data_IF_669629198505
#
_entry.id   IF_669629198505
#
_cell.length_a   1.000
_cell.length_b   1.000
_cell.length_c   1.000
_cell.angle_alpha   90.00
_cell.angle_beta   90.00
_cell.angle_gamma   90.00
#
_symmetry.space_group_name_H-M   'P 1'
#
loop_
_entity.id
_entity.type
_entity.pdbx_description
1 polymer ?
#
# COMPACT_ATOMS: atom_id res chain seq x y z
N UNK A 1 17.30 43.66 12.98
CA UNK A 1 16.37 42.07 13.27
C UNK A 1 17.02 41.23 11.62
N UNK A 2 17.73 39.87 12.29
CA UNK A 2 18.27 39.06 11.32
C UNK A 2 16.86 38.18 11.44
N UNK A 3 16.27 38.01 10.31
CA UNK A 3 15.42 36.84 9.67
C UNK A 3 16.55 35.82 9.64
N UNK A 4 16.78 34.70 9.99
CA UNK A 4 17.58 33.29 9.85
C UNK A 4 16.04 32.72 9.17
N UNK A 5 16.79 32.87 7.85
CA UNK A 5 16.02 31.64 7.20
C UNK A 5 16.87 30.84 7.13
N UNK A 6 16.22 29.43 7.74
CA UNK A 6 16.51 27.79 7.97
C UNK A 6 16.17 27.64 6.50
N UNK A 7 17.03 27.26 5.75
CA UNK A 7 17.06 26.49 4.83
C UNK A 7 16.71 24.85 5.35
N UNK A 8 15.46 24.07 5.88
CA UNK A 8 15.37 22.89 6.22
C UNK A 8 15.94 22.06 4.91
N UNK A 9 17.01 21.59 5.08
CA UNK A 9 18.13 20.43 3.76
C UNK A 9 16.61 19.77 4.00
N UNK A 10 16.67 19.17 3.04
CA UNK A 10 15.28 18.07 2.64
C UNK A 10 16.30 17.05 3.14
N UNK A 11 16.00 15.94 4.50
CA UNK A 11 16.52 15.25 4.86
C UNK A 11 15.98 13.66 4.36
N UNK A 12 17.17 13.13 3.38
CA UNK A 12 16.80 11.49 3.05
C UNK A 12 15.98 10.87 3.79
N UNK A 13 14.69 10.62 3.33
CA UNK A 13 13.90 9.85 4.07
C UNK A 13 13.34 8.52 3.15
N UNK A 14 13.27 7.16 4.39
CA UNK A 14 12.76 6.10 3.26
C UNK A 14 12.23 4.92 4.28
N UNK A 15 11.29 4.79 3.90
CA UNK A 15 10.11 3.49 4.66
C UNK A 15 10.40 1.98 3.85
N UNK A 16 10.12 1.17 4.53
CA UNK A 16 9.77 -0.49 3.77
C UNK A 16 8.88 -1.03 4.68
N UNK A 17 8.35 -2.00 3.98
CA UNK A 17 7.51 -3.18 4.91
C UNK A 17 7.74 -4.07 3.64
N UNK A 18 8.91 -5.01 4.87
CA UNK A 18 8.88 -6.22 4.18
C UNK A 18 8.04 -7.11 4.08
N UNK A 19 6.81 -7.14 5.20
CA UNK A 19 6.06 -8.32 5.12
C UNK A 19 6.26 -9.52 5.33
N UNK A 20 6.95 -9.62 6.26
CA UNK A 20 7.44 -11.12 6.45
C UNK A 20 7.07 -11.63 7.63
N UNK A 21 6.61 -10.72 8.87
CA UNK A 21 6.44 -11.01 10.27
C UNK A 21 4.61 -10.44 10.24
N UNK A 22 4.53 -9.05 9.86
CA UNK A 22 3.27 -8.53 10.12
C UNK A 22 3.26 -7.16 9.10
N UNK A 23 1.63 -6.02 9.27
CA UNK A 23 1.82 -5.49 8.21
C UNK A 23 2.74 -4.18 8.44
N UNK A 24 3.26 -4.23 9.96
CA UNK A 24 4.00 -3.15 10.03
C UNK A 24 5.39 -2.39 9.54
N UNK A 25 5.86 -1.15 9.42
CA UNK A 25 6.85 -0.55 8.27
C UNK A 25 8.34 -1.78 9.39
N UNK A 26 9.00 -1.92 8.78
CA UNK A 26 9.94 -2.66 9.03
C UNK A 26 11.55 -2.04 9.13
N UNK A 27 11.30 -0.68 8.24
CA UNK A 27 12.47 0.79 8.18
C UNK A 27 11.71 1.55 8.29
N UNK A 28 12.61 2.63 8.99
CA UNK A 28 12.03 3.96 8.71
C UNK A 28 13.81 4.97 8.77
N UNK A 29 13.91 5.61 7.93
CA UNK A 29 14.37 6.41 8.43
C UNK A 29 14.48 7.99 7.95
N UNK A 30 14.74 8.90 8.49
CA UNK A 30 14.37 10.56 8.27
C UNK A 30 13.19 10.61 8.99
N UNK A 31 12.91 11.70 8.95
CA UNK A 31 11.62 12.51 9.72
C UNK A 31 10.62 12.38 8.97
N UNK A 32 9.81 11.00 9.05
CA UNK A 32 8.90 10.32 8.78
C UNK A 32 8.11 9.40 9.47
N UNK A 33 6.76 9.42 9.54
CA UNK A 33 5.88 8.61 10.11
C UNK A 33 4.55 7.57 9.60
N UNK A 34 5.56 6.23 9.34
CA UNK A 34 5.21 5.34 8.89
C UNK A 34 4.03 4.84 9.45
N UNK A 35 2.73 4.14 8.87
CA UNK A 35 1.72 3.62 9.58
C UNK A 35 1.53 2.11 9.04
N UNK A 36 1.27 0.98 10.11
CA UNK A 36 0.82 -0.27 9.80
C UNK A 36 0.33 0.07 8.04
N UNK A 37 0.41 -1.11 7.31
CA UNK A 37 -0.46 -1.46 6.40
C UNK A 37 -1.92 -1.87 6.46
N UNK A 38 -2.67 -1.45 6.23
CA UNK A 38 -4.42 -1.76 6.58
C UNK A 38 -5.30 -1.68 5.32
N UNK A 39 -6.30 -2.79 5.44
CA UNK A 39 -7.13 -3.42 4.47
C UNK A 39 -8.38 -3.11 4.90
N UNK A 40 -8.67 -2.32 3.75
CA UNK A 40 -10.52 -1.85 3.53
C UNK A 40 -11.24 -3.20 3.29
N UNK A 41 -12.42 -4.52 3.62
CA UNK A 41 -12.69 -5.10 3.72
C UNK A 41 -11.70 -6.06 2.97
N UNK A 42 -10.16 -5.85 3.37
CA UNK A 42 -9.05 -7.29 3.05
C UNK A 42 -9.36 -7.34 4.90
N UNK A 43 -9.00 -8.51 4.97
CA UNK A 43 -8.42 -9.39 5.98
C UNK A 43 -7.01 -9.97 5.28
N UNK A 44 -5.65 -9.91 5.99
CA UNK A 44 -4.21 -10.85 6.38
C UNK A 44 -4.84 -11.86 6.87
N UNK A 45 -4.19 -12.70 5.51
CA UNK A 45 -4.35 -14.22 5.92
C UNK A 45 -2.81 -15.35 6.12
N UNK A 46 -3.10 -16.07 6.82
CA UNK A 46 -2.37 -17.04 6.03
C UNK A 46 -2.49 -18.14 5.26
N UNK A 47 -2.12 -18.83 4.64
CA UNK A 47 -1.98 -19.82 3.82
C UNK A 47 -3.48 -20.69 4.16
N UNK A 48 -3.75 -20.95 5.63
CA UNK A 48 -4.36 -22.35 5.37
C UNK A 48 -5.69 -21.49 5.92
N UNK A 49 -5.98 -20.76 5.11
CA UNK A 49 -7.56 -19.71 5.29
C UNK A 49 -8.23 -19.35 6.34
N UNK A 50 -7.06 -19.43 7.35
CA UNK A 50 -7.36 -18.98 8.64
C UNK A 50 -7.41 -17.90 8.80
N UNK A 51 -7.88 -16.78 9.40
CA UNK A 51 -7.76 -15.31 9.93
C UNK A 51 -7.09 -15.12 10.68
N UNK A 52 -5.69 -14.69 9.96
CA UNK A 52 -4.32 -14.81 11.04
C UNK A 52 -3.65 -13.28 10.04
N UNK A 53 -3.21 -12.59 11.35
CA UNK A 53 -2.80 -11.49 10.89
C UNK A 53 -0.94 -11.71 10.74
N UNK A 54 -0.29 -13.38 10.55
CA UNK A 54 0.54 -13.59 10.64
C UNK A 54 0.58 -13.72 8.86
N UNK A 55 2.37 -13.70 8.54
CA UNK A 55 2.74 -13.80 7.21
C UNK A 55 2.03 -15.05 6.44
N UNK A 56 2.00 -15.04 5.20
CA UNK A 56 1.88 -16.39 4.29
C UNK A 56 3.01 -17.04 4.43
N UNK A 57 3.77 -16.64 4.59
CA UNK A 57 5.15 -17.08 4.94
C UNK A 57 6.52 -15.88 5.14
N UNK A 58 7.43 -17.04 5.43
CA UNK A 58 8.44 -15.95 6.11
C UNK A 58 9.07 -14.97 5.34
N UNK A 59 8.18 -14.41 3.75
CA UNK A 59 8.97 -13.56 2.89
C UNK A 59 7.41 -12.54 2.27
N UNK A 60 5.98 -12.70 2.80
CA UNK A 60 5.23 -11.92 2.37
C UNK A 60 4.13 -12.18 3.25
N UNK A 61 3.03 -11.01 3.19
CA UNK A 61 1.76 -10.77 3.33
C UNK A 61 0.81 -11.41 2.33
N UNK A 62 -0.45 -12.03 2.77
CA UNK A 62 -1.75 -12.70 1.64
C UNK A 62 -2.93 -11.36 2.41
N UNK A 63 -3.56 -11.11 1.53
CA UNK A 63 -4.49 -10.53 1.27
C UNK A 63 -5.64 -11.00 0.86
N UNK A 64 -6.62 -11.47 1.80
CA UNK A 64 -7.91 -12.29 1.11
C UNK A 64 -9.16 -11.21 1.25
N UNK A 65 -10.29 -10.73 0.28
CA UNK A 65 -11.61 -10.53 0.39
C UNK A 65 -12.01 -10.81 2.33
N UNK A 66 -12.18 -9.69 2.54
CA UNK A 66 -13.09 -9.91 4.26
C UNK A 66 -13.75 -10.82 4.57
N UNK A 67 -14.86 -10.33 5.48
CA UNK A 67 -15.94 -11.15 5.72
C UNK A 67 -17.19 -10.19 5.56
N UNK A 68 -18.19 -10.05 5.38
CA UNK A 68 -19.37 -9.30 5.75
C UNK A 68 -20.12 -9.58 7.06
N UNK A 69 -20.70 -8.14 7.14
CA UNK A 69 -21.40 -7.99 8.57
C UNK A 69 -22.20 -9.50 9.34
N UNK A 70 -22.09 -10.74 9.00
CA UNK A 70 -22.92 -12.00 8.94
C UNK A 70 -21.76 -12.91 9.17
N UNK A 71 -20.22 -12.63 8.94
CA UNK A 71 -19.32 -13.35 9.11
C UNK A 71 -18.82 -14.21 8.10
N UNK A 72 -19.69 -13.85 6.87
CA UNK A 72 -19.40 -14.73 5.85
C UNK A 72 -18.47 -14.17 4.88
N UNK A 73 -17.43 -15.06 4.47
CA UNK A 73 -16.78 -15.25 3.32
C UNK A 73 -16.79 -14.33 2.31
N UNK A 74 -15.89 -12.92 1.77
CA UNK A 74 -16.32 -12.31 0.96
C UNK A 74 -15.52 -13.20 -0.38
N UNK A 75 -15.98 -13.87 -1.24
CA UNK A 75 -15.25 -14.55 -2.70
C UNK A 75 -14.70 -13.13 -3.48
N UNK A 76 -13.93 -13.54 -3.89
CA UNK A 76 -13.47 -12.88 -5.54
C UNK A 76 -14.57 -13.35 -6.69
N UNK A 77 -15.40 -12.33 -6.89
CA UNK A 77 -16.63 -12.64 -7.64
C UNK A 77 -15.89 -11.64 -9.73
N UNK A 78 -16.28 -11.90 -10.25
CA UNK A 78 -16.33 -11.51 -11.38
C UNK A 78 -16.37 -10.18 -11.37
N UNK A 79 -15.73 -9.35 -11.64
CA UNK A 79 -15.80 -7.49 -12.05
C UNK A 79 -15.02 -7.26 -13.30
N UNK A 80 -15.89 -5.72 -13.30
CA UNK A 80 -15.53 -5.05 -14.73
C UNK A 80 -14.46 -4.41 -14.25
N UNK A 81 -14.48 -3.66 -13.06
CA UNK A 81 -13.78 -2.63 -12.78
C UNK A 81 -13.11 -3.09 -10.93
N UNK A 82 -12.00 -2.38 -10.44
CA UNK A 82 -12.18 -2.13 -9.17
C UNK A 82 -12.78 -1.45 -7.99
N UNK A 83 -13.21 -1.78 -7.01
CA UNK A 83 -14.63 -1.75 -6.13
C UNK A 83 -13.72 -0.42 -5.43
N UNK A 84 -14.10 0.95 -5.30
CA UNK A 84 -13.58 1.94 -4.63
C UNK A 84 -13.38 1.87 -3.08
N UNK A 85 -14.56 0.91 -2.72
CA UNK A 85 -14.44 0.48 -0.75
C UNK A 85 -12.96 -0.53 -0.43
N UNK A 86 -12.90 -1.20 -1.86
CA UNK A 86 -11.98 -2.48 -1.37
C UNK A 86 -10.50 -2.21 -1.51
N UNK A 87 -9.41 -1.91 -0.77
CA UNK A 87 -8.40 -1.57 -0.69
C UNK A 87 -7.32 -1.84 0.09
N UNK A 88 -6.43 -1.67 -0.42
CA UNK A 88 -4.94 -1.94 0.84
C UNK A 88 -4.25 -0.59 0.70
N UNK A 89 -4.28 -0.04 1.76
CA UNK A 89 -3.41 1.36 2.05
C UNK A 89 -2.49 1.28 2.81
N UNK A 90 -1.37 1.65 2.07
CA UNK A 90 0.03 2.59 2.90
C UNK A 90 0.02 4.03 3.18
N UNK A 91 0.29 3.79 4.45
CA UNK A 91 0.11 5.74 4.54
C UNK A 91 1.85 5.88 5.19
N UNK A 92 2.55 7.21 5.03
CA UNK A 92 3.49 7.25 5.17
C UNK A 92 2.95 9.27 5.96
N UNK A 93 3.35 10.03 7.24
CA UNK A 93 3.43 11.22 7.37
C UNK A 93 4.62 12.00 7.49
N UNK A 94 4.84 13.29 7.72
CA UNK A 94 5.98 13.70 8.04
C UNK A 94 5.83 14.16 9.48
N UNK A 95 7.16 14.07 10.06
CA UNK A 95 7.08 14.53 11.48
C UNK A 95 6.70 15.88 11.58
N UNK A 96 6.03 16.11 12.64
CA UNK A 96 5.65 17.73 12.89
C UNK A 96 6.64 18.17 12.43
N UNK A 97 6.31 19.70 11.90
CA UNK A 97 7.53 20.55 11.79
C UNK A 97 8.59 20.34 10.24
N UNK A 98 8.06 19.10 9.51
CA UNK A 98 8.71 18.54 8.81
C UNK A 98 7.61 18.48 7.21
N UNK A 99 8.68 18.31 6.64
CA UNK A 99 8.47 18.02 4.78
C UNK A 99 9.33 16.95 4.28
N UNK A 100 8.73 16.10 3.73
CA UNK A 100 9.51 15.60 2.42
C UNK A 100 8.76 15.04 1.09
N UNK A 101 9.60 14.58 0.48
CA UNK A 101 9.55 14.09 -1.39
C UNK A 101 9.41 12.85 -1.52
N UNK A 102 8.16 12.21 -2.49
CA UNK A 102 8.26 11.09 -2.56
C UNK A 102 9.49 11.33 -3.91
N UNK A 103 10.31 10.54 -3.84
CA UNK A 103 10.97 9.97 -5.53
C UNK A 103 10.66 9.11 -6.23
N UNK A 104 10.16 8.52 -5.51
CA UNK A 104 10.20 6.48 -5.26
C UNK A 104 9.36 5.91 -4.94
N UNK A 105 8.34 5.11 -5.36
CA UNK A 105 7.32 4.68 -4.62
C UNK A 105 7.92 3.10 -5.18
N UNK A 106 8.30 1.55 -4.77
CA UNK A 106 8.29 0.45 -5.24
C UNK A 106 8.01 -0.50 -4.53
N UNK A 107 6.51 -1.34 -5.11
CA UNK A 107 5.97 -2.80 -4.85
C UNK A 107 5.89 -3.73 -5.60
N UNK A 108 6.04 -4.56 -4.69
CA UNK A 108 6.05 -5.90 -5.21
C UNK A 108 4.52 -6.57 -4.69
N UNK A 109 3.92 -7.93 -6.07
CA UNK A 109 2.61 -8.26 -5.72
C UNK A 109 2.86 -9.64 -6.81
N UNK A 110 1.35 -10.21 -6.06
CA UNK A 110 1.49 -11.36 -6.99
C UNK A 110 -0.13 -11.68 -6.36
N UNK A 111 -0.96 -12.76 -7.53
CA UNK A 111 -2.05 -13.18 -7.14
C UNK A 111 -1.25 -14.69 -6.67
N UNK A 112 -2.27 -15.25 -6.03
CA UNK A 112 -2.96 -16.58 -5.45
C UNK A 112 -3.67 -17.08 -6.18
N UNK A 113 -3.53 -18.35 -6.81
CA UNK A 113 -4.33 -19.07 -7.78
C UNK A 113 -4.26 -19.34 -8.94
N UNK A 114 -5.00 -19.30 -9.79
CA UNK A 114 -5.47 -19.25 -11.12
C UNK A 114 -6.76 -18.52 -12.09
N UNK A 115 -7.33 -17.29 -11.19
CA UNK A 115 -7.74 -16.39 -11.53
C UNK A 115 -7.30 -14.89 -12.20
N UNK A 116 -8.36 -14.52 -12.76
CA UNK A 116 -7.72 -13.44 -13.51
C UNK A 116 -7.51 -11.88 -12.68
N UNK A 117 -6.73 -12.23 -11.93
CA UNK A 117 -6.38 -10.75 -11.18
C UNK A 117 -5.62 -9.96 -11.14
N UNK A 118 -6.43 -8.52 -11.17
CA UNK A 118 -5.76 -7.05 -11.74
C UNK A 118 -5.67 -6.28 -10.06
N UNK A 119 -4.77 -5.32 -10.67
CA UNK A 119 -5.03 -4.45 -9.38
C UNK A 119 -4.98 -2.79 -10.56
N UNK A 120 -5.81 -2.05 -9.66
CA UNK A 120 -5.26 -0.60 -9.92
C UNK A 120 -4.48 0.33 -8.54
N UNK A 121 -3.61 0.71 -8.86
CA UNK A 121 -2.76 1.33 -7.83
C UNK A 121 -2.38 3.20 -7.96
N UNK A 122 -3.19 3.47 -7.19
CA UNK A 122 -2.74 5.63 -7.21
C UNK A 122 -2.16 5.60 -5.82
N UNK A 123 -2.10 6.90 -5.66
CA UNK A 123 -1.54 8.02 -4.41
C UNK A 123 -2.25 9.19 -4.70
N UNK A 124 -2.32 9.55 -2.82
CA UNK A 124 -2.68 10.94 -2.79
C UNK A 124 -2.33 11.52 -1.65
N UNK A 125 -2.54 12.64 -1.69
CA UNK A 125 -1.55 13.59 -0.21
C UNK A 125 -2.96 14.07 -0.02
N UNK A 126 -4.51 13.67 -0.73
CA UNK A 126 -5.55 14.47 0.43
C UNK A 126 -6.08 13.26 1.30
N UNK A 127 -6.33 13.32 2.79
CA UNK A 127 -6.12 12.45 3.53
C UNK A 127 -7.90 11.21 3.49
N UNK A 128 -8.57 12.23 2.51
CA UNK A 128 -9.95 11.34 2.17
C UNK A 128 -9.79 10.81 1.15
N UNK A 129 -8.95 10.56 0.24
CA UNK A 129 -8.55 9.97 -0.73
C UNK A 129 -9.54 10.43 -2.11
N UNK A 130 -9.87 11.81 -2.12
CA UNK A 130 -11.19 12.26 -2.88
C UNK A 130 -10.36 12.32 -4.24
N UNK A 131 -9.02 12.70 -3.93
CA UNK A 131 -7.92 13.45 -5.29
C UNK A 131 -7.01 11.97 -5.56
N UNK A 132 -6.74 11.78 -6.27
CA UNK A 132 -5.53 10.94 -6.51
C UNK A 132 -5.25 10.88 -7.73
N UNK A 133 -3.41 10.20 -8.04
CA UNK A 133 -3.31 10.04 -8.97
C UNK A 133 -2.52 8.52 -9.38
N UNK A 134 -2.84 8.17 -10.50
CA UNK A 134 -2.76 6.89 -10.79
C UNK A 134 -1.31 6.56 -10.95
N UNK A 135 -0.82 5.10 -10.85
CA UNK A 135 0.41 4.69 -10.70
C UNK A 135 0.19 3.71 -12.05
N UNK A 136 -1.02 2.88 -11.49
CA UNK A 136 -0.65 1.58 -12.39
C UNK A 136 -2.20 1.67 -12.87
N UNK A 137 -3.09 1.30 -13.86
CA UNK A 137 -3.76 0.89 -14.14
C UNK A 137 -4.08 -0.57 -14.32
N UNK A 138 -5.13 -1.19 -14.36
CA UNK A 138 -5.23 -2.37 -14.95
C UNK A 138 -4.33 -3.82 -15.01
N UNK A 139 -3.02 -3.56 -14.11
CA UNK A 139 -2.58 -4.68 -14.00
C UNK A 139 -2.61 -5.75 -14.15
N UNK A 140 -2.16 -6.62 -14.76
CA UNK A 140 -2.54 -8.15 -14.75
C UNK A 140 -1.18 -9.00 -13.86
N UNK A 141 -2.01 -8.91 -12.40
CA UNK A 141 -0.90 -9.76 -11.64
C UNK A 141 -0.57 -11.20 -12.19
N UNK A 142 1.04 -11.55 -11.77
CA UNK A 142 1.29 -12.80 -12.22
C UNK A 142 0.19 -14.00 -11.06
N UNK A 143 -0.28 -15.21 -11.78
CA UNK A 143 -1.26 -15.97 -11.04
C UNK A 143 -0.36 -17.24 -10.72
N UNK A 144 -1.18 -17.69 -9.58
CA UNK A 144 -0.22 -18.67 -9.21
C UNK A 144 0.91 -18.97 -8.98
N UNK A 145 1.59 -17.66 -8.81
CA UNK A 145 2.66 -17.11 -8.02
C UNK A 145 2.54 -16.73 -6.66
N UNK A 146 3.40 -17.58 -5.86
CA UNK A 146 3.60 -16.88 -4.46
C UNK A 146 4.92 -16.23 -3.85
N UNK A 147 5.53 -15.55 -5.39
CA UNK A 147 6.91 -14.53 -5.58
C UNK A 147 6.37 -13.41 -5.95
N UNK A 148 6.10 -12.43 -4.49
CA UNK A 148 5.53 -11.02 -5.08
C UNK A 148 6.38 -10.21 -6.05
N UNK A 149 7.62 -10.64 -6.06
CA UNK A 149 8.40 -9.91 -7.05
C UNK A 149 8.04 -10.50 -8.58
N UNK A 150 7.21 -11.46 -9.09
CA UNK A 150 6.88 -11.44 -10.36
C UNK A 150 6.17 -10.39 -10.79
N UNK A 151 5.34 -9.40 -9.92
CA UNK A 151 4.77 -8.46 -10.46
C UNK A 151 5.50 -7.42 -9.71
N UNK A 152 6.12 -6.13 -10.12
CA UNK A 152 6.87 -4.87 -9.58
C UNK A 152 5.75 -3.89 -10.21
N UNK A 153 5.84 -3.08 -9.43
CA UNK A 153 5.21 -1.97 -10.23
C UNK A 153 6.15 -0.65 -9.15
N UNK A 154 6.61 0.26 -10.16
CA UNK A 154 7.66 1.78 -9.74
C UNK A 154 7.06 2.85 -10.56
N UNK A 155 6.66 4.08 -9.63
CA UNK A 155 6.75 5.11 -9.63
C UNK A 155 7.68 5.87 -9.26
N UNK A 156 8.39 6.74 -10.20
CA UNK A 156 9.14 7.98 -10.33
C UNK A 156 8.31 8.80 -10.31
N UNK A 157 8.95 9.89 -9.21
CA UNK A 157 8.05 11.42 -9.50
C UNK A 157 9.05 12.55 -8.58
N UNK A 158 8.37 13.44 -8.23
CA UNK A 158 9.01 14.50 -7.01
C UNK A 158 7.04 14.87 -6.85
N UNK A 159 6.66 14.19 -5.60
CA UNK A 159 5.31 14.68 -4.82
C UNK A 159 5.99 15.29 -3.56
N UNK A 160 5.69 16.66 -2.80
CA UNK A 160 5.99 16.77 -1.97
C UNK A 160 4.89 16.91 -1.17
N UNK A 161 4.77 16.37 0.33
CA UNK A 161 3.93 16.03 1.58
C UNK A 161 4.80 16.87 2.22
N UNK A 162 3.97 18.14 2.56
CA UNK A 162 3.48 19.21 3.48
C UNK A 162 3.88 18.68 5.09
N UNK A 163 3.99 19.54 6.34
CA UNK A 163 3.38 18.60 7.24
C UNK A 163 2.04 19.18 7.42
N UNK A 164 1.18 18.33 8.00
CA UNK A 164 -0.16 17.98 8.45
C UNK A 164 -0.41 17.00 7.17
N UNK A 165 0.28 16.92 6.25
CA UNK A 165 -0.23 16.16 4.90
C UNK A 165 0.14 14.70 5.25
N UNK A 166 -0.46 13.80 4.88
CA UNK A 166 -0.07 12.35 4.47
C UNK A 166 0.00 12.08 2.69
N UNK A 167 1.00 11.07 2.85
CA UNK A 167 0.98 10.24 1.93
C UNK A 167 0.83 9.22 1.62
N UNK A 168 -0.39 9.03 1.14
CA UNK A 168 -0.92 7.65 0.67
C UNK A 168 -0.74 6.80 -0.12
N UNK A 169 -1.07 5.50 -0.19
CA UNK A 169 -0.53 4.77 -1.35
C UNK A 169 -2.18 3.80 -1.21
N UNK A 170 -2.86 3.62 -2.20
CA UNK A 170 -4.13 2.34 -2.62
C UNK A 170 -3.80 1.91 -3.81
N UNK A 171 -3.89 0.33 -3.22
CA UNK A 171 -3.94 -0.71 -4.00
C UNK A 171 -5.14 -1.22 -4.21
N UNK A 172 -5.89 -1.39 -5.08
CA UNK A 172 -7.32 -1.86 -5.42
C UNK A 172 -7.17 -3.00 -6.16
N UNK A 173 -7.36 -4.40 -6.16
CA UNK A 173 -7.09 -5.32 -6.53
C UNK A 173 -8.59 -5.73 -6.89
N UNK A 174 -8.86 -6.85 -7.86
CA UNK A 174 -10.14 -7.13 -8.40
C UNK A 174 -9.96 -8.13 -9.65
N UNK A 175 -10.84 -8.86 -9.49
CA UNK A 175 -11.02 -10.24 -10.55
C UNK A 175 -11.82 -10.14 -11.59
N UNK A 176 -11.74 -10.87 -12.84
CA UNK A 176 -12.44 -10.18 -14.11
C UNK A 176 -12.57 -12.35 -14.40
#
# INVERSE_FOLDING_TARGET
>A
LVVGVSNLLAQAASVQWDCTADVNPTTTVGNVVPQPIIGSKFDVRDYGGTNSTGPLSSTHQRWWPGRDAAGTAISWGPETKPLADRYIQIEVAPKAGYNFKITKVEMYMAAGGTGNMRANVAFSTDPTFTTSTSIADTIKLKQGSQKPEDTVIVYTGNVEVKSAQKFLVRVFPWYT
#
